data_IF_889060774713
#
_entry.id   IF_889060774713
#
_cell.length_a   1.000
_cell.length_b   1.000
_cell.length_c   1.000
_cell.angle_alpha   90.00
_cell.angle_beta   90.00
_cell.angle_gamma   90.00
#
_symmetry.space_group_name_H-M   'P 1'
#
loop_
_entity.id
_entity.type
_entity.pdbx_description
1 polymer ?
#
# COMPACT_ATOMS: atom_id res chain seq x y z
N UNK A 1 3.66 -49.59 55.93
CA UNK A 1 4.06 -49.21 54.86
C UNK A 1 4.51 -47.79 54.76
N UNK A 2 5.52 -47.44 55.34
CA UNK A 2 6.98 -47.53 54.13
C UNK A 2 6.62 -46.34 52.90
N UNK A 3 6.84 -45.35 53.15
CA UNK A 3 8.44 -44.63 52.43
C UNK A 3 7.83 -43.76 50.97
N UNK A 4 8.34 -42.77 50.71
CA UNK A 4 9.54 -42.06 51.06
C UNK A 4 9.50 -40.52 50.72
N UNK A 5 10.60 -39.80 51.25
CA UNK A 5 10.83 -38.48 50.93
C UNK A 5 11.67 -38.02 49.65
N UNK A 6 11.86 -36.93 49.33
CA UNK A 6 12.66 -36.75 48.32
C UNK A 6 12.75 -35.17 47.66
N UNK A 7 12.65 -33.69 47.20
CA UNK A 7 13.45 -33.62 47.62
C UNK A 7 14.86 -33.02 46.34
N UNK A 8 14.70 -31.84 45.89
CA UNK A 8 15.68 -30.79 44.90
C UNK A 8 15.74 -31.46 43.87
N UNK A 9 16.65 -30.92 42.62
CA UNK A 9 17.25 -29.78 42.88
C UNK A 9 17.29 -29.51 40.72
N UNK A 10 17.85 -27.97 40.86
CA UNK A 10 18.27 -27.34 39.64
C UNK A 10 18.15 -27.89 37.99
N UNK A 11 17.92 -27.79 36.41
CA UNK A 11 18.78 -27.13 36.04
C UNK A 11 18.32 -26.33 34.96
N UNK A 12 18.63 -25.65 34.34
CA UNK A 12 18.83 -24.44 33.30
C UNK A 12 18.30 -24.76 31.91
N UNK A 13 17.53 -24.66 30.96
CA UNK A 13 18.39 -24.15 29.46
C UNK A 13 17.10 -23.36 29.02
N UNK A 14 17.80 -22.06 28.74
CA UNK A 14 16.97 -21.07 27.78
C UNK A 14 16.67 -20.93 26.38
N UNK A 15 15.95 -20.60 26.58
CA UNK A 15 15.23 -19.90 24.46
C UNK A 15 14.69 -18.87 24.53
N UNK A 16 15.19 -17.93 23.96
CA UNK A 16 14.70 -16.62 23.25
C UNK A 16 13.50 -16.89 22.39
N UNK A 17 12.44 -15.96 22.50
CA UNK A 17 11.84 -15.11 21.10
C UNK A 17 10.53 -14.86 21.54
N UNK A 18 10.10 -13.43 22.07
CA UNK A 18 10.12 -12.28 21.48
C UNK A 18 8.92 -12.99 20.12
N UNK A 19 7.65 -12.84 20.61
CA UNK A 19 6.63 -12.35 19.53
C UNK A 19 5.53 -11.95 20.30
N UNK A 20 4.85 -10.81 19.62
CA UNK A 20 3.62 -10.49 19.81
C UNK A 20 3.11 -9.55 21.15
N UNK A 21 3.78 -8.31 20.90
CA UNK A 21 2.88 -6.95 21.26
C UNK A 21 2.73 -6.21 19.79
N UNK A 22 1.52 -6.12 19.02
CA UNK A 22 1.75 -5.76 17.68
C UNK A 22 0.34 -5.91 17.75
N UNK A 23 -0.42 -4.96 18.64
CA UNK A 23 -1.95 -4.40 18.61
C UNK A 23 -1.84 -3.03 19.22
N UNK A 24 -2.15 -2.07 18.38
CA UNK A 24 -2.17 -0.52 18.33
C UNK A 24 -2.88 0.28 17.51
N UNK A 25 -2.48 0.30 16.35
CA UNK A 25 -1.85 1.59 14.97
C UNK A 25 -2.85 1.05 14.02
N UNK A 26 -4.38 1.37 14.67
CA UNK A 26 -5.39 1.45 13.29
C UNK A 26 -5.21 2.89 12.48
N UNK A 27 -5.09 1.62 11.11
CA UNK A 27 -4.93 2.48 9.66
C UNK A 27 -6.55 2.59 9.41
N UNK A 28 -6.87 4.37 8.93
CA UNK A 28 -7.69 4.62 7.74
C UNK A 28 -7.55 6.04 8.68
N UNK A 29 -6.92 6.88 7.50
CA UNK A 29 -7.80 8.41 7.12
C UNK A 29 -7.97 9.48 8.12
N UNK A 30 -7.89 9.18 8.95
CA UNK A 30 -7.65 10.42 10.13
C UNK A 30 -6.70 10.59 11.02
N UNK A 31 -6.00 12.03 11.12
CA UNK A 31 -5.39 12.23 11.77
C UNK A 31 -5.50 12.52 13.05
N UNK A 32 -5.74 11.22 13.91
CA UNK A 32 -6.51 10.86 15.30
C UNK A 32 -5.03 10.95 16.18
N UNK A 33 -4.80 11.68 17.07
CA UNK A 33 -3.98 12.33 17.92
C UNK A 33 -3.36 11.02 18.62
N UNK A 34 -2.24 10.22 18.50
CA UNK A 34 -1.21 9.47 18.96
C UNK A 34 -1.70 9.08 20.32
N UNK A 35 -2.25 7.80 20.53
CA UNK A 35 -3.05 7.42 21.31
C UNK A 35 -2.11 7.30 22.84
N UNK A 36 -2.25 8.31 24.24
CA UNK A 36 -1.56 8.02 25.09
C UNK A 36 -2.53 6.94 26.06
N UNK A 37 -1.85 5.90 25.80
CA UNK A 37 -2.43 4.79 26.87
C UNK A 37 -1.50 3.73 26.32
N UNK A 38 -1.04 2.55 27.78
CA UNK A 38 -1.25 2.73 29.57
C UNK A 38 0.14 2.58 29.74
N UNK A 39 0.41 2.87 31.03
CA UNK A 39 1.83 2.44 31.82
C UNK A 39 2.73 3.02 31.30
N UNK A 40 3.03 4.51 31.16
CA UNK A 40 4.80 4.85 31.80
C UNK A 40 3.95 6.04 32.51
N UNK A 41 4.59 6.45 33.64
CA UNK A 41 4.49 6.78 34.68
C UNK A 41 3.76 8.92 34.04
N UNK A 42 3.08 9.26 34.93
CA UNK A 42 2.69 10.40 34.71
C UNK A 42 3.32 11.50 35.02
N UNK A 43 4.72 11.28 35.77
CA UNK A 43 5.82 11.92 35.65
C UNK A 43 7.10 12.63 34.92
N UNK A 44 6.76 11.51 33.77
CA UNK A 44 7.48 11.87 32.53
C UNK A 44 7.38 12.37 31.07
N UNK A 45 6.47 12.64 30.70
CA UNK A 45 5.87 13.74 29.99
C UNK A 45 6.41 15.06 29.51
N UNK A 46 7.89 15.21 29.79
CA UNK A 46 8.34 16.17 28.84
C UNK A 46 8.29 15.97 27.82
N UNK A 47 7.30 17.31 27.07
CA UNK A 47 7.13 17.27 25.54
C UNK A 47 7.78 16.78 24.59
N UNK A 48 7.58 15.49 23.77
CA UNK A 48 8.71 15.33 22.62
C UNK A 48 8.56 15.91 21.08
N UNK A 49 8.95 17.28 21.70
CA UNK A 49 8.72 18.25 20.94
C UNK A 49 9.80 18.56 19.97
N UNK A 50 9.71 18.31 18.47
CA UNK A 50 10.26 18.41 17.42
C UNK A 50 10.74 19.86 17.44
N UNK A 51 12.01 19.61 17.22
CA UNK A 51 12.50 21.58 17.24
C UNK A 51 12.19 22.29 15.52
N UNK A 52 11.83 23.98 16.32
CA UNK A 52 11.46 24.14 14.75
C UNK A 52 11.63 24.12 13.72
N UNK A 53 13.43 24.32 13.72
CA UNK A 53 14.12 24.16 12.43
C UNK A 53 14.08 23.09 11.35
N UNK A 54 13.12 21.80 11.82
CA UNK A 54 13.13 20.92 11.04
C UNK A 54 12.00 20.34 11.25
N UNK A 55 11.11 20.61 11.55
CA UNK A 55 9.49 20.72 11.64
C UNK A 55 8.58 20.96 10.34
N UNK A 56 9.16 22.16 10.07
CA UNK A 56 8.50 22.45 8.52
C UNK A 56 8.69 21.39 7.71
N UNK A 57 9.60 20.81 7.38
CA UNK A 57 10.33 19.93 6.57
C UNK A 57 9.31 18.30 6.77
N UNK A 58 9.21 18.16 8.02
CA UNK A 58 8.90 17.28 8.60
C UNK A 58 6.98 17.21 8.21
N UNK A 59 6.58 18.07 8.34
CA UNK A 59 4.93 18.53 8.10
C UNK A 59 4.91 18.24 6.59
N UNK A 60 5.88 19.29 6.23
CA UNK A 60 5.67 18.99 4.21
C UNK A 60 5.46 17.41 3.94
N UNK A 61 6.61 16.73 4.40
CA UNK A 61 6.70 14.95 4.16
C UNK A 61 5.10 14.31 4.78
N UNK A 62 4.63 14.60 5.67
CA UNK A 62 3.78 13.91 6.41
C UNK A 62 2.47 14.05 5.23
N UNK A 63 2.02 15.83 4.85
CA UNK A 63 1.37 16.62 4.41
C UNK A 63 1.44 15.69 2.71
N UNK A 64 2.71 15.72 2.44
CA UNK A 64 2.89 14.88 0.66
C UNK A 64 2.26 13.42 0.67
N UNK A 65 3.07 12.58 1.92
CA UNK A 65 2.85 10.88 2.41
C UNK A 65 1.04 10.97 2.22
N UNK A 66 -0.08 11.96 2.91
CA UNK A 66 -1.25 12.14 2.84
C UNK A 66 -2.08 12.21 1.68
N UNK A 67 -1.28 12.85 0.74
CA UNK A 67 -2.33 13.45 -0.52
C UNK A 67 -1.80 12.00 -1.42
N UNK A 68 -0.48 11.65 -1.09
CA UNK A 68 -0.13 10.19 -2.48
C UNK A 68 -1.00 9.47 -1.93
N UNK A 69 -1.31 9.09 -0.73
CA UNK A 69 -1.99 7.78 -0.36
C UNK A 69 -3.20 7.92 -0.63
N UNK A 70 -3.89 8.84 -0.90
CA UNK A 70 -5.37 8.91 -1.11
C UNK A 70 -5.37 9.06 -2.72
N UNK A 71 -3.96 9.07 -3.34
CA UNK A 71 -4.26 9.08 -4.51
C UNK A 71 -4.07 8.02 -4.85
N UNK A 72 -2.98 7.38 -4.50
CA UNK A 72 -2.79 6.06 -4.86
C UNK A 72 -4.08 4.64 -5.08
N UNK A 73 -4.66 5.01 -3.43
CA UNK A 73 -5.91 3.98 -3.11
C UNK A 73 -6.90 4.79 -4.43
N UNK A 74 -7.19 6.18 -4.85
CA UNK A 74 -8.50 6.29 -6.17
C UNK A 74 -8.11 5.81 -7.57
N UNK A 75 -6.79 5.62 -7.38
CA UNK A 75 -6.28 4.87 -8.79
C UNK A 75 -6.39 3.49 -8.80
N UNK A 76 -6.26 2.96 -7.35
CA UNK A 76 -6.45 1.39 -7.37
C UNK A 76 -7.63 0.90 -7.24
N UNK A 77 -9.00 1.99 -6.47
CA UNK A 77 -9.97 1.28 -6.92
C UNK A 77 -10.58 1.99 -8.03
N UNK A 78 -10.23 2.78 -8.78
CA UNK A 78 -11.01 2.94 -10.66
C UNK A 78 -10.24 1.48 -11.01
N UNK A 79 -9.10 0.96 -10.84
CA UNK A 79 -8.77 0.19 -11.54
C UNK A 79 -9.36 -1.61 -11.17
N UNK A 80 -9.68 -1.75 -9.67
CA UNK A 80 -10.42 -2.86 -9.43
C UNK A 80 -11.54 -2.13 -8.44
N UNK A 81 -12.95 -1.75 -9.17
CA UNK A 81 -14.23 -1.23 -8.51
C UNK A 81 -13.99 -2.05 -6.97
N UNK A 82 -13.88 -3.61 -6.92
CA UNK A 82 -14.50 -4.35 -6.12
C UNK A 82 -13.07 -3.69 -4.64
N UNK A 83 -13.97 -3.40 -3.57
CA UNK A 83 -13.47 -3.00 -2.40
C UNK A 83 -12.68 -4.24 -1.77
N UNK A 84 -13.02 -5.50 -1.76
CA UNK A 84 -12.18 -6.27 -1.19
C UNK A 84 -10.75 -6.81 -2.02
N UNK A 85 -10.79 -6.78 -3.24
CA UNK A 85 -9.86 -6.85 -3.89
C UNK A 85 -8.60 -5.52 -4.05
N UNK A 86 -9.58 -4.27 -4.21
CA UNK A 86 -8.25 -3.13 -4.32
C UNK A 86 -7.72 -2.97 -3.21
N UNK A 87 -8.26 -3.39 -2.00
CA UNK A 87 -7.59 -3.19 -0.40
C UNK A 87 -6.03 -4.28 -0.63
N UNK A 88 -6.31 -5.29 -1.04
CA UNK A 88 -4.97 -6.21 -1.42
C UNK A 88 -3.42 -5.30 -1.72
N UNK A 89 -3.91 -4.67 -3.02
CA UNK A 89 -3.22 -4.15 -4.01
C UNK A 89 -2.71 -2.49 -3.19
N UNK A 90 -3.15 -1.89 -2.53
CA UNK A 90 -2.30 -0.80 -1.76
C UNK A 90 -0.87 -1.03 -1.33
N UNK A 91 -0.40 -2.66 -0.83
CA UNK A 91 1.11 -3.13 -0.42
C UNK A 91 1.94 -3.32 -1.54
N UNK A 92 2.97 -3.22 -1.26
CA UNK A 92 4.35 -3.41 -2.00
C UNK A 92 4.56 -5.48 -2.10
N UNK A 93 3.55 -5.91 -1.61
CA UNK A 93 4.18 -7.37 -2.29
C UNK A 93 2.67 -7.60 -2.93
N UNK A 94 2.42 -6.85 -4.25
CA UNK A 94 1.51 -7.52 -5.07
C UNK A 94 1.11 -9.04 -4.87
N UNK A 95 0.02 -9.04 -4.86
CA UNK A 95 -0.06 -10.98 -5.08
C UNK A 95 0.22 -11.23 -6.73
N UNK A 96 0.44 -12.37 -6.68
CA UNK A 96 1.32 -13.24 -7.99
C UNK A 96 -0.11 -12.87 -9.05
N UNK A 97 -1.65 -13.85 -8.71
CA UNK A 97 -2.48 -13.65 -8.93
C UNK A 97 -3.21 -12.34 -8.63
N UNK A 98 -3.55 -11.79 -9.12
CA UNK A 98 -4.46 -10.72 -9.23
C UNK A 98 -5.99 -10.64 -9.46
N UNK A 99 -6.93 -10.74 -8.08
CA UNK A 99 -8.20 -11.18 -8.09
C UNK A 99 -8.82 -9.62 -8.61
N UNK A 100 -9.57 -10.03 -9.51
CA UNK A 100 -10.35 -8.52 -10.42
C UNK A 100 -11.62 -9.61 -10.80
N UNK A 101 -12.88 -8.62 -10.65
CA UNK A 101 -14.21 -8.96 -11.29
C UNK A 101 -13.84 -9.36 -12.93
N UNK A 102 -14.14 -9.98 -13.77
CA UNK A 102 -14.44 -10.27 -15.22
C UNK A 102 -15.37 -10.08 -15.94
N UNK A 103 -16.36 -8.61 -16.03
CA UNK A 103 -17.41 -8.75 -16.46
C UNK A 103 -17.54 -9.15 -18.39
N UNK A 104 -16.71 -9.13 -18.66
CA UNK A 104 -16.17 -9.53 -20.20
C UNK A 104 -16.23 -10.91 -20.11
N UNK A 105 -15.23 -11.54 -19.32
CA UNK A 105 -15.24 -12.90 -19.79
C UNK A 105 -16.37 -14.07 -19.17
N UNK A 106 -17.33 -13.08 -18.17
CA UNK A 106 -18.83 -13.78 -17.84
C UNK A 106 -19.76 -13.63 -18.90
N UNK A 107 -19.87 -12.24 -19.96
CA UNK A 107 -20.85 -12.04 -20.83
C UNK A 107 -20.43 -12.83 -21.80
N UNK A 108 -18.96 -13.23 -22.18
CA UNK A 108 -18.83 -13.95 -23.17
C UNK A 108 -18.93 -15.61 -23.14
N UNK A 109 -18.42 -16.14 -21.94
CA UNK A 109 -19.06 -17.84 -21.59
C UNK A 109 -20.49 -17.84 -21.32
N UNK A 110 -21.41 -16.74 -20.72
CA UNK A 110 -22.75 -16.63 -20.79
C UNK A 110 -23.25 -17.14 -22.31
N UNK A 111 -22.81 -15.89 -23.47
CA UNK A 111 -23.14 -15.90 -24.90
C UNK A 111 -23.06 -17.48 -25.36
N UNK A 112 -21.56 -17.42 -25.32
CA UNK A 112 -21.39 -19.38 -25.52
C UNK A 112 -22.31 -20.49 -25.33
N UNK A 113 -22.39 -19.91 -23.82
CA UNK A 113 -23.41 -21.77 -23.44
C UNK A 113 -25.20 -21.52 -23.35
N UNK A 114 -25.56 -19.77 -23.94
CA UNK A 114 -26.47 -19.94 -24.28
C UNK A 114 -27.18 -20.05 -26.47
N UNK A 115 -26.20 -20.44 -26.95
CA UNK A 115 -25.72 -20.71 -28.11
C UNK A 115 -26.30 -22.20 -27.98
N UNK A 116 -25.39 -22.77 -26.87
CA UNK A 116 -24.87 -24.48 -26.97
C UNK A 116 -26.50 -24.63 -26.99
N UNK A 117 -26.92 -24.19 -25.69
CA UNK A 117 -28.49 -24.25 -25.40
C UNK A 117 -29.67 -24.15 -26.65
N UNK A 118 -29.72 -23.50 -26.68
CA UNK A 118 -30.41 -23.18 -28.23
C UNK A 118 -30.44 -23.67 -29.28
N UNK A 119 -29.29 -23.99 -29.86
CA UNK A 119 -28.36 -24.96 -30.73
C UNK A 119 -29.18 -26.55 -30.58
N UNK A 120 -29.31 -27.02 -29.56
CA UNK A 120 -29.28 -27.81 -28.98
C UNK A 120 -31.04 -28.37 -28.66
N UNK A 121 -32.21 -26.89 -28.28
CA UNK A 121 -33.29 -27.13 -28.21
C UNK A 121 -34.10 -27.05 -29.47
N UNK A 122 -33.42 -26.79 -30.40
CA UNK A 122 -34.20 -26.34 -31.55
C UNK A 122 -35.23 -25.27 -31.25
N UNK A 123 -34.88 -24.03 -30.76
CA UNK A 123 -36.16 -23.05 -30.45
C UNK A 123 -35.75 -21.77 -30.82
N UNK A 124 -36.21 -21.58 -32.00
CA UNK A 124 -35.51 -20.26 -32.70
C UNK A 124 -34.38 -19.97 -33.59
N UNK A 125 -34.40 -19.19 -34.89
CA UNK A 125 -33.22 -18.66 -35.59
C UNK A 125 -32.65 -17.70 -34.59
N UNK A 126 -31.39 -17.87 -34.01
CA UNK A 126 -30.51 -16.85 -33.31
C UNK A 126 -29.58 -16.25 -34.49
N UNK A 127 -28.80 -14.99 -34.46
CA UNK A 127 -27.61 -14.51 -34.73
C UNK A 127 -26.92 -15.58 -34.01
N UNK A 128 -25.76 -16.02 -34.91
CA UNK A 128 -24.52 -16.31 -34.46
C UNK A 128 -23.49 -15.73 -33.11
N UNK A 129 -23.12 -16.06 -32.27
CA UNK A 129 -23.23 -16.06 -31.69
C UNK A 129 -21.45 -15.85 -31.21
N UNK A 130 -20.15 -16.55 -32.30
CA UNK A 130 -18.75 -16.37 -31.87
C UNK A 130 -18.48 -15.41 -31.88
N UNK A 131 -18.87 -14.29 -32.78
CA UNK A 131 -17.78 -13.13 -33.14
C UNK A 131 -18.14 -12.45 -31.73
N UNK A 132 -19.53 -12.06 -30.83
CA UNK A 132 -19.31 -11.38 -30.30
C UNK A 132 -18.74 -12.32 -28.75
N UNK A 133 -18.64 -13.08 -28.59
CA UNK A 133 -18.30 -14.30 -27.46
C UNK A 133 -16.62 -13.89 -27.84
N UNK A 134 -15.97 -14.00 -28.84
CA UNK A 134 -14.57 -13.47 -29.42
C UNK A 134 -13.85 -12.01 -28.92
N UNK A 135 -15.25 -11.59 -29.27
CA UNK A 135 -15.11 -9.95 -28.73
C UNK A 135 -14.67 -9.79 -28.08
N UNK A 136 -16.11 -10.35 -26.44
CA UNK A 136 -15.73 -10.16 -25.09
C UNK A 136 -14.16 -11.33 -24.40
N UNK A 137 -14.04 -12.10 -25.51
CA UNK A 137 -12.64 -12.97 -24.82
C UNK A 137 -11.62 -11.90 -24.67
N UNK A 138 -11.53 -11.21 -26.01
CA UNK A 138 -10.34 -10.33 -26.86
C UNK A 138 -10.48 -8.75 -25.21
N UNK A 139 -11.69 -8.22 -25.35
CA UNK A 139 -11.84 -7.51 -24.06
C UNK A 139 -11.11 -7.73 -22.87
N UNK A 140 -11.87 -8.92 -22.50
CA UNK A 140 -11.49 -9.50 -21.48
C UNK A 140 -9.37 -9.70 -20.79
N UNK A 141 -8.91 -9.91 -22.36
CA UNK A 141 -7.55 -10.07 -22.07
C UNK A 141 -7.00 -8.66 -22.33
N UNK A 142 -7.27 -7.92 -22.85
CA UNK A 142 -6.85 -6.29 -22.60
C UNK A 142 -6.72 -6.10 -21.67
N UNK A 143 -8.38 -5.93 -20.90
CA UNK A 143 -8.45 -5.37 -19.56
C UNK A 143 -7.32 -6.15 -18.46
N UNK A 144 -7.09 -7.20 -18.53
CA UNK A 144 -6.29 -8.20 -17.23
C UNK A 144 -4.75 -7.43 -17.95
N UNK A 145 -4.48 -7.59 -19.00
CA UNK A 145 -3.00 -6.90 -19.61
C UNK A 145 -3.00 -5.29 -19.13
N UNK A 146 -3.93 -4.50 -19.10
CA UNK A 146 -3.85 -3.19 -18.80
C UNK A 146 -4.01 -3.36 -17.14
N UNK A 147 -5.08 -3.89 -16.15
CA UNK A 147 -4.42 -3.72 -15.10
C UNK A 147 -3.06 -4.29 -14.59
N UNK A 148 -2.29 -4.77 -14.90
CA UNK A 148 -1.12 -5.23 -14.73
C UNK A 148 -0.27 -4.02 -15.26
N UNK A 149 -0.28 -3.71 -16.33
CA UNK A 149 0.48 -2.37 -16.70
C UNK A 149 0.45 -1.25 -15.86
N UNK A 150 -1.34 -1.23 -15.18
CA UNK A 150 -1.60 -0.35 -14.01
C UNK A 150 -0.58 -0.23 -13.24
N UNK A 151 -0.18 -1.73 -12.40
CA UNK A 151 -0.16 -1.67 -11.21
C UNK A 151 1.42 -1.25 -11.23
N UNK A 152 2.11 -1.29 -12.07
CA UNK A 152 3.36 -1.76 -12.36
C UNK A 152 4.15 -0.20 -12.27
N UNK A 153 3.51 0.34 -13.52
CA UNK A 153 3.37 1.77 -13.62
C UNK A 153 3.19 2.80 -11.99
N UNK A 154 2.12 2.44 -11.09
CA UNK A 154 2.01 3.03 -9.59
C UNK A 154 2.92 2.42 -8.89
N UNK A 155 4.24 1.41 -9.08
CA UNK A 155 5.24 0.51 -8.32
C UNK A 155 5.66 1.67 -7.39
N UNK A 156 6.17 2.98 -7.98
CA UNK A 156 6.86 4.40 -7.66
C UNK A 156 5.88 4.57 -6.09
N UNK A 157 4.76 5.11 -6.42
CA UNK A 157 3.80 4.98 -5.06
C UNK A 157 3.41 4.35 -4.04
N UNK A 158 3.56 3.11 -4.39
CA UNK A 158 3.34 1.91 -3.88
C UNK A 158 4.79 1.90 -2.74
N UNK A 159 6.09 1.66 -3.77
CA UNK A 159 7.08 1.72 -2.56
C UNK A 159 7.26 2.75 -1.63
N UNK A 160 7.05 3.88 -2.19
CA UNK A 160 7.02 5.24 -0.92
C UNK A 160 6.11 5.22 -0.49
N UNK A 161 5.06 5.03 0.14
CA UNK A 161 3.87 4.83 0.93
C UNK A 161 4.17 3.46 1.33
N UNK A 162 4.64 2.28 1.27
CA UNK A 162 4.39 1.06 2.02
C UNK A 162 6.08 0.24 2.11
N UNK A 163 7.18 1.32 2.03
CA UNK A 163 8.72 1.06 2.32
C UNK A 163 9.39 2.77 2.82
N UNK A 164 9.32 3.20 1.63
CA UNK A 164 10.05 4.45 2.27
C UNK A 164 9.92 5.65 3.14
N UNK A 165 8.31 5.49 3.49
CA UNK A 165 8.03 6.51 4.13
C UNK A 165 8.05 5.53 5.63
N UNK A 166 7.87 4.45 5.52
CA UNK A 166 8.17 3.40 7.18
C UNK A 166 9.41 3.54 7.50
N UNK A 167 10.58 3.71 6.89
CA UNK A 167 11.72 4.06 7.38
C UNK A 167 12.10 5.42 7.87
N UNK A 168 11.46 6.45 6.73
CA UNK A 168 11.74 8.13 7.43
C UNK A 168 11.00 7.72 8.80
N UNK A 169 9.53 6.82 8.90
CA UNK A 169 8.81 7.14 10.16
C UNK A 169 9.57 6.57 11.51
N UNK A 170 10.18 5.51 11.36
CA UNK A 170 11.44 4.73 11.99
C UNK A 170 12.84 5.37 12.50
N UNK A 171 13.35 6.60 11.33
CA UNK A 171 14.31 7.21 11.47
C UNK A 171 13.74 8.73 12.41
N UNK A 172 12.72 9.17 12.26
CA UNK A 172 11.91 10.32 13.02
C UNK A 172 11.56 9.88 14.84
N UNK A 173 11.44 8.30 14.64
CA UNK A 173 11.03 7.93 15.93
C UNK A 173 12.78 7.54 16.93
N UNK A 174 13.56 7.71 16.26
CA UNK A 174 15.03 7.13 16.29
C UNK A 174 15.40 8.52 16.74
N UNK A 175 15.18 9.06 16.34
CA UNK A 175 15.66 11.29 16.30
C UNK A 175 14.92 11.62 17.75
N UNK A 176 13.49 11.23 17.88
CA UNK A 176 12.78 11.47 19.26
C UNK A 176 13.23 10.74 20.27
N UNK A 177 13.76 9.40 20.05
CA UNK A 177 14.24 8.89 21.83
C UNK A 177 15.56 9.73 21.87
N UNK A 178 16.63 9.90 20.59
CA UNK A 178 17.50 10.89 20.64
C UNK A 178 17.18 12.16 21.79
N UNK A 179 16.42 12.67 21.18
CA UNK A 179 15.85 13.70 21.92
C UNK A 179 15.69 13.90 23.39
N UNK A 180 14.78 12.97 23.94
CA UNK A 180 14.69 12.58 25.05
C UNK A 180 15.84 12.10 26.06
N UNK A 181 16.49 11.26 25.34
CA UNK A 181 18.16 10.80 25.96
C UNK A 181 18.83 12.10 26.16
N UNK A 182 19.05 13.06 25.12
CA UNK A 182 19.62 14.37 25.24
C UNK A 182 19.28 15.53 26.37
N UNK A 183 17.58 15.34 26.26
CA UNK A 183 16.93 16.09 27.64
C UNK A 183 17.81 15.75 29.14
N UNK A 184 17.28 13.72 29.35
CA UNK A 184 17.64 13.70 30.36
C UNK A 184 18.89 13.60 30.89
N UNK A 185 20.20 13.21 30.30
CA UNK A 185 21.45 13.87 30.03
C UNK A 185 21.70 15.13 30.88
N UNK A 186 21.12 16.08 30.02
CA UNK A 186 21.07 17.98 30.38
C UNK A 186 20.63 18.03 31.81
N UNK A 187 19.66 17.09 31.95
CA UNK A 187 18.68 17.25 33.59
C UNK A 187 19.81 16.57 34.58
N UNK A 188 20.41 15.18 34.52
CA UNK A 188 21.21 14.99 35.50
C UNK A 188 22.54 15.59 35.46
N UNK A 189 23.39 16.38 34.08
CA UNK A 189 24.65 17.10 34.86
C UNK A 189 23.93 18.36 35.70
N UNK A 190 23.11 19.07 35.12
CA UNK A 190 22.64 20.22 36.00
C UNK A 190 22.41 19.88 37.37
N UNK A 191 22.49 18.68 38.03
CA UNK A 191 21.99 18.23 39.31
C UNK A 191 23.47 17.64 39.80
N UNK A 192 24.09 16.72 38.87
CA UNK A 192 25.28 16.24 39.63
C UNK A 192 26.60 17.20 39.20
N UNK A 193 26.59 17.46 38.30
CA UNK A 193 27.57 18.66 37.82
C UNK A 193 29.03 17.99 38.13
N UNK A 194 29.08 16.70 37.56
CA UNK A 194 30.52 15.85 37.84
C UNK A 194 31.09 15.52 35.90
N UNK A 195 32.34 15.00 36.16
CA UNK A 195 33.10 14.83 34.95
C UNK A 195 32.12 13.39 33.83
N UNK A 196 31.61 12.55 35.08
CA UNK A 196 30.74 11.87 33.88
C UNK A 196 29.67 12.26 33.31
N UNK A 197 28.38 13.11 34.31
CA UNK A 197 27.51 13.61 33.55
C UNK A 197 27.76 14.90 32.14
N UNK A 198 28.74 15.42 32.44
CA UNK A 198 29.48 16.18 31.12
C UNK A 198 29.79 15.01 29.75
N UNK A 199 30.59 13.98 30.52
CA UNK A 199 30.76 13.32 29.25
C UNK A 199 29.06 12.30 28.78
N UNK A 200 28.46 12.09 29.20
CA UNK A 200 27.34 11.54 28.88
C UNK A 200 26.26 12.70 28.21
N UNK A 201 26.34 14.16 28.53
CA UNK A 201 25.45 14.82 27.85
C UNK A 201 26.26 15.14 26.49
N UNK A 202 27.44 15.34 26.36
CA UNK A 202 28.42 15.04 25.24
C UNK A 202 28.13 14.16 24.17
N UNK A 203 28.41 12.89 24.93
CA UNK A 203 28.04 11.82 24.09
C UNK A 203 26.26 11.37 23.26
N UNK A 204 25.37 12.29 24.43
CA UNK A 204 24.15 12.01 24.14
C UNK A 204 23.84 13.03 22.73
N UNK A 205 24.49 14.47 22.94
CA UNK A 205 24.46 16.03 22.13
C UNK A 205 24.88 15.25 20.72
N UNK A 206 25.80 14.61 20.62
CA UNK A 206 26.47 14.13 19.10
C UNK A 206 25.81 13.23 18.56
N UNK A 207 24.80 11.89 20.05
CA UNK A 207 24.34 11.25 19.07
C UNK A 207 22.47 11.96 18.74
N UNK A 208 21.96 13.16 20.18
CA UNK A 208 21.04 13.42 18.83
C UNK A 208 21.47 14.38 17.81
N UNK A 209 22.63 14.66 17.37
CA UNK A 209 22.74 15.53 16.22
C UNK A 209 22.97 14.58 14.53
N UNK A 210 23.86 13.04 14.91
CA UNK A 210 23.70 12.06 14.28
C UNK A 210 22.62 11.63 13.48
N UNK A 211 21.31 11.36 14.71
CA UNK A 211 20.35 11.19 14.64
C UNK A 211 19.49 11.97 13.39
N UNK A 212 19.69 13.73 13.47
CA UNK A 212 19.29 14.51 13.15
C UNK A 212 19.68 14.68 11.57
N UNK A 213 21.10 14.35 11.91
CA UNK A 213 21.48 14.23 10.05
C UNK A 213 21.05 13.49 9.10
N UNK A 214 20.88 12.43 9.71
CA UNK A 214 20.14 10.87 9.13
C UNK A 214 19.02 10.78 8.45
N UNK A 215 18.28 11.52 9.46
CA UNK A 215 16.96 11.90 9.37
C UNK A 215 16.77 12.86 7.82
N UNK A 216 17.47 14.23 8.12
CA UNK A 216 17.13 15.37 7.15
C UNK A 216 17.71 14.71 5.60
N UNK A 217 18.60 14.09 5.96
CA UNK A 217 19.15 13.75 4.72
C UNK A 217 18.31 12.97 4.27
N UNK A 218 17.71 11.90 4.55
CA UNK A 218 16.77 10.65 4.01
C UNK A 218 15.92 11.66 3.86
N UNK A 219 15.04 12.17 4.29
CA UNK A 219 13.69 13.39 3.83
C UNK A 219 14.58 14.21 2.76
N UNK A 220 15.93 14.23 2.59
CA UNK A 220 15.87 15.11 1.24
C UNK A 220 16.00 14.21 0.24
N UNK A 221 16.28 13.26 0.27
CA UNK A 221 16.27 11.78 -1.00
C UNK A 221 14.97 11.80 -1.11
N UNK A 222 14.32 11.67 -0.02
CA UNK A 222 12.92 11.16 -0.61
C UNK A 222 12.31 12.24 -1.57
N UNK A 223 12.48 13.47 -1.10
CA UNK A 223 11.96 14.80 -1.50
C UNK A 223 12.65 14.72 -3.03
N UNK A 224 13.79 14.79 -3.54
CA UNK A 224 14.44 15.61 -4.14
C UNK A 224 14.47 14.38 -5.56
N UNK A 225 14.21 13.01 -5.15
CA UNK A 225 14.16 11.89 -5.52
C UNK A 225 12.78 11.28 -6.23
N UNK A 226 12.40 11.26 -4.82
CA UNK A 226 11.11 10.27 -5.26
C UNK A 226 9.86 11.40 -5.74
N UNK A 227 9.69 12.46 -5.38
CA UNK A 227 8.68 13.74 -6.15
C UNK A 227 8.62 13.25 -7.84
N UNK A 228 9.85 13.58 -8.30
CA UNK A 228 9.70 13.57 -9.74
C UNK A 228 9.19 12.41 -10.07
N UNK A 229 9.50 11.00 -9.83
CA UNK A 229 9.32 9.39 -10.14
C UNK A 229 7.28 9.23 -9.57
N UNK A 230 7.29 9.81 -8.63
CA UNK A 230 5.47 9.79 -8.09
C UNK A 230 5.09 11.08 -9.55
N UNK A 231 5.43 11.75 -9.91
CA UNK A 231 4.69 12.67 -10.88
C UNK A 231 4.61 12.17 -11.86
N UNK A 232 5.73 11.04 -12.80
CA UNK A 232 5.67 10.36 -13.85
C UNK A 232 4.93 9.11 -14.05
N UNK A 233 5.16 8.20 -12.96
CA UNK A 233 4.14 7.51 -12.59
C UNK A 233 2.93 7.39 -12.57
N UNK A 234 2.25 8.40 -12.54
CA UNK A 234 0.80 9.38 -12.95
C UNK A 234 0.52 9.70 -14.08
N UNK A 235 1.52 9.97 -15.00
CA UNK A 235 1.46 10.66 -16.12
C UNK A 235 1.48 9.08 -16.99
N UNK A 236 2.43 8.35 -16.66
CA UNK A 236 2.51 6.99 -17.42
C UNK A 236 1.02 6.34 -17.03
N UNK A 237 0.55 6.63 -16.25
CA UNK A 237 -0.89 5.85 -15.99
C UNK A 237 -2.36 6.51 -16.67
N UNK A 238 -2.02 7.58 -17.15
CA UNK A 238 -3.07 8.10 -17.73
C UNK A 238 -2.12 8.35 -19.15
N UNK A 239 -1.28 8.03 -19.68
CA UNK A 239 -1.49 7.52 -21.04
C UNK A 239 -1.66 5.68 -20.96
N UNK A 240 -1.37 5.24 -20.37
CA UNK A 240 -1.55 3.78 -20.43
C UNK A 240 -3.39 3.70 -20.25
N UNK A 241 -4.11 4.63 -19.84
CA UNK A 241 -5.04 4.40 -19.57
C UNK A 241 -5.79 4.71 -21.02
N UNK A 242 -5.50 6.11 -21.92
CA UNK A 242 -5.56 6.41 -23.19
C UNK A 242 -5.57 5.02 -24.16
N UNK A 243 -4.41 4.24 -23.93
CA UNK A 243 -4.11 3.41 -24.72
C UNK A 243 -4.88 2.20 -25.07
N UNK A 244 -5.55 1.88 -23.76
CA UNK A 244 -6.39 1.09 -22.91
C UNK A 244 -7.42 0.86 -24.07
N UNK A 245 -8.27 2.32 -23.71
CA UNK A 245 -9.30 2.29 -24.40
C UNK A 245 -9.14 2.96 -25.69
N UNK A 246 -8.30 3.18 -26.52
CA UNK A 246 -8.26 2.88 -27.97
C UNK A 246 -7.91 1.80 -27.99
N UNK A 247 -7.34 0.77 -28.06
CA UNK A 247 -7.27 -0.60 -27.73
C UNK A 247 -9.02 -1.56 -28.08
N UNK A 248 -9.70 -1.05 -27.00
CA UNK A 248 -10.37 -1.53 -26.43
C UNK A 248 -12.01 -0.89 -27.34
N UNK A 249 -11.68 0.12 -28.24
CA UNK A 249 -12.49 0.69 -29.28
C UNK A 249 -11.89 -0.09 -30.82
N UNK A 250 -10.95 -0.32 -30.92
CA UNK A 250 -10.37 -1.42 -32.06
C UNK A 250 -10.74 -2.72 -31.87
N UNK A 251 -10.93 -3.48 -30.93
CA UNK A 251 -11.72 -4.65 -30.17
C UNK A 251 -12.96 -4.55 -30.61
N UNK A 252 -13.68 -4.00 -30.19
CA UNK A 252 -15.04 -3.27 -30.81
C UNK A 252 -15.43 -3.27 -32.27
N UNK A 253 -15.07 -2.44 -33.15
CA UNK A 253 -15.06 -2.38 -34.55
C UNK A 253 -14.81 -3.55 -35.08
N UNK A 254 -13.63 -4.01 -35.00
CA UNK A 254 -13.14 -5.69 -35.50
C UNK A 254 -14.82 -5.84 -35.51
N UNK A 255 -15.41 -6.38 -34.52
CA UNK A 255 -16.77 -6.89 -34.60
C UNK A 255 -18.18 -6.74 -35.49
N UNK A 256 -17.70 -5.15 -35.50
CA UNK A 256 -18.88 -4.79 -36.92
C UNK A 256 -18.63 -5.03 -37.96
N UNK A 257 -17.67 -5.14 -38.81
CA UNK A 257 -16.78 -5.10 -40.26
C UNK A 257 -17.26 -6.74 -40.65
N UNK A 258 -17.23 -7.67 -39.43
CA UNK A 258 -17.63 -9.07 -39.46
C UNK A 258 -19.39 -9.49 -39.55
N UNK A 259 -20.19 -8.32 -38.65
CA UNK A 259 -21.28 -8.66 -38.88
C UNK A 259 -22.18 -8.14 -40.41
N UNK A 260 -21.86 -7.83 -41.12
CA UNK A 260 -22.77 -7.78 -42.23
C UNK A 260 -23.85 -8.88 -42.44
N UNK A 261 -24.86 -8.73 -41.82
CA UNK A 261 -26.04 -9.47 -41.23
C UNK A 261 -27.12 -8.98 -42.35
N UNK A 262 -27.17 -10.48 -43.13
CA UNK A 262 -28.17 -9.79 -44.26
C UNK A 262 -29.39 -10.33 -43.72
N UNK A 263 -30.08 -9.42 -43.25
CA UNK A 263 -31.58 -9.20 -42.92
C UNK A 263 -32.26 -9.52 -43.47
N UNK A 264 -32.53 -11.14 -43.95
CA UNK A 264 -34.10 -11.65 -44.74
C UNK A 264 -34.78 -10.93 -44.17
N UNK A 265 -35.72 -9.93 -44.53
CA UNK A 265 -36.74 -9.54 -44.13
C UNK A 265 -38.04 -10.42 -44.53
N UNK A 266 -38.07 -11.25 -43.64
CA UNK A 266 -39.69 -12.40 -44.08
C UNK A 266 -41.21 -11.37 -44.48
N UNK A 267 -41.92 -11.73 -45.27
CA UNK A 267 -42.73 -11.11 -45.31
C UNK A 267 -43.85 -11.12 -44.30
N UNK A 268 -44.61 -10.43 -43.80
CA UNK A 268 -45.31 -10.25 -43.25
C UNK A 268 -46.58 -11.36 -43.61
N UNK A 269 -47.05 -12.35 -43.08
CA UNK A 269 -48.42 -12.39 -43.15
C UNK A 269 -49.60 -12.17 -42.81
#
# INVERSE_FOLDING_TARGET
MASSQSSSTHSKVEESASQSNLHGIKFHGQVEKINQGLFSSLTKRKSRRIPDDILPRLKKLDAYKLSADKMHRALIYELIENAQYSKLLYTPNLPIAIQMDRPYRNIGEFLGNFEKITKASRKGQYPAMEGPVEVFRNCSLERDSYVKKQLENLKPLITFIGLEYWEYSRLRNLYLDSLEAYDTAITAQSKERDEAAEIATQKAMKNRNDCKEKLMEYVGKLWDNGKPKHAECVVKYAEEAVKHHQKMAEILTKADVGQKSTVSVLPAK
#
